data_IF_140118245751
#
_entry.id   IF_140118245751
#
_cell.length_a   1.000
_cell.length_b   1.000
_cell.length_c   1.000
_cell.angle_alpha   90.00
_cell.angle_beta   90.00
_cell.angle_gamma   90.00
#
_symmetry.space_group_name_H-M   'P 1'
#
loop_
_entity.id
_entity.type
_entity.pdbx_description
1 polymer ?
#
# COMPACT_ATOMS: atom_id res chain seq x y z
N UNK A 1 6.38 23.49 1.03
CA UNK A 1 5.07 22.43 1.00
C UNK A 1 5.36 21.42 1.82
N UNK A 2 3.97 20.84 1.87
CA UNK A 2 3.80 20.08 2.90
C UNK A 2 4.06 18.46 2.43
N UNK A 3 4.35 18.19 3.75
CA UNK A 3 4.87 15.91 3.05
C UNK A 3 3.60 15.67 3.96
N UNK A 4 2.65 14.61 3.17
CA UNK A 4 2.02 13.72 3.57
C UNK A 4 2.57 11.83 3.55
N UNK A 5 2.41 11.95 4.47
CA UNK A 5 2.31 10.22 5.17
C UNK A 5 1.39 9.64 5.31
N UNK A 6 0.99 8.23 4.26
CA UNK A 6 0.13 7.34 4.33
C UNK A 6 0.51 6.81 5.23
N UNK A 7 -0.45 5.67 6.02
CA UNK A 7 0.05 4.57 7.03
C UNK A 7 -1.06 3.68 6.94
N UNK A 8 -0.60 2.42 6.39
CA UNK A 8 -1.12 0.98 6.66
C UNK A 8 -0.86 0.23 7.71
N UNK A 9 -2.49 0.08 8.39
CA UNK A 9 -2.05 -0.71 9.63
C UNK A 9 -2.82 -2.05 9.40
N UNK A 10 -3.23 -2.41 8.45
CA UNK A 10 -4.42 -3.58 8.15
C UNK A 10 -3.92 -4.11 7.43
N UNK A 11 -4.02 -5.59 7.55
CA UNK A 11 -3.94 -6.73 6.63
C UNK A 11 -5.31 -6.65 5.34
N UNK A 12 -4.76 -6.93 3.93
CA UNK A 12 -5.37 -6.55 2.83
C UNK A 12 -6.49 -7.63 2.62
N UNK A 13 -7.29 -7.10 1.67
CA UNK A 13 -8.42 -8.28 1.42
C UNK A 13 -9.81 -8.28 3.01
N UNK A 14 -9.86 -7.62 3.99
CA UNK A 14 -10.36 -7.37 5.26
C UNK A 14 -11.55 -6.95 4.68
N UNK A 15 -11.74 -5.76 4.16
CA UNK A 15 -11.54 -4.38 4.21
C UNK A 15 -11.26 -3.35 2.79
N UNK A 16 -12.05 -2.86 2.37
CA UNK A 16 -12.05 -1.42 1.19
C UNK A 16 -10.91 -0.81 2.01
N UNK A 17 -10.58 -0.53 2.61
CA UNK A 17 -9.83 1.07 3.73
C UNK A 17 -8.48 0.95 2.64
N UNK A 18 -7.94 0.02 2.82
CA UNK A 18 -6.59 -0.05 2.02
C UNK A 18 -6.58 0.13 0.51
N UNK A 19 -7.60 -0.24 -0.25
CA UNK A 19 -7.90 -0.23 -1.70
C UNK A 19 -8.04 1.45 -1.95
N UNK A 20 -9.45 1.81 -1.16
CA UNK A 20 -9.53 3.25 -1.44
C UNK A 20 -8.37 4.09 -0.78
N UNK A 21 -7.41 4.25 0.25
CA UNK A 21 -6.12 4.26 0.09
C UNK A 21 -4.78 4.66 -0.52
N UNK A 22 -5.37 3.68 -1.52
CA UNK A 22 -4.56 3.99 -2.70
C UNK A 22 -5.15 4.87 -3.90
N UNK A 23 -7.06 4.77 -3.97
CA UNK A 23 -7.09 5.76 -5.03
C UNK A 23 -6.95 7.36 -4.35
N UNK A 24 -7.15 7.09 -2.96
CA UNK A 24 -6.60 8.41 -2.22
C UNK A 24 -5.51 9.07 -2.68
N UNK A 25 -4.06 8.27 -2.56
CA UNK A 25 -2.82 8.34 -2.77
C UNK A 25 -2.48 9.16 -4.17
N UNK A 26 -3.39 8.34 -5.00
CA UNK A 26 -3.14 8.82 -6.27
C UNK A 26 -3.94 10.14 -6.85
N UNK A 27 -4.93 10.59 -5.70
CA UNK A 27 -5.74 11.92 -6.09
C UNK A 27 -4.20 12.96 -5.44
N UNK A 28 -3.86 12.58 -4.14
CA UNK A 28 -3.20 13.49 -3.55
C UNK A 28 -1.88 13.89 -4.71
N UNK A 29 -1.32 12.38 -5.19
CA UNK A 29 -0.28 12.87 -6.26
C UNK A 29 -0.25 14.06 -7.19
N UNK A 30 -1.27 14.61 -7.01
CA UNK A 30 -1.28 15.75 -8.35
C UNK A 30 -1.04 16.86 -7.47
N UNK A 31 -1.31 17.03 -5.78
CA UNK A 31 -0.81 18.22 -5.42
C UNK A 31 0.59 18.26 -4.35
N UNK A 32 0.94 16.84 -4.15
CA UNK A 32 1.90 16.57 -3.77
C UNK A 32 3.18 15.86 -3.78
N UNK A 33 4.59 16.02 -4.71
CA UNK A 33 5.39 15.11 -4.69
C UNK A 33 5.97 14.09 -3.68
N UNK A 34 5.71 14.83 -2.25
CA UNK A 34 6.66 14.47 -1.07
C UNK A 34 5.52 13.62 -0.64
N UNK A 35 4.82 12.41 -0.77
CA UNK A 35 4.69 11.61 -0.36
C UNK A 35 5.05 10.06 -0.01
N UNK A 36 5.11 9.60 0.94
CA UNK A 36 5.61 8.44 1.61
C UNK A 36 4.20 7.90 2.56
N UNK A 37 4.65 6.34 2.34
CA UNK A 37 4.19 5.24 2.61
C UNK A 37 4.38 4.18 3.34
N UNK A 38 4.14 4.06 4.43
CA UNK A 38 4.20 3.33 6.11
C UNK A 38 2.92 1.94 6.11
N UNK A 39 4.16 0.82 6.10
CA UNK A 39 3.15 -0.26 6.72
C UNK A 39 3.77 -0.87 7.42
N UNK A 40 2.99 -1.03 8.69
CA UNK A 40 2.90 -1.18 9.86
C UNK A 40 1.99 -2.02 10.52
N UNK A 41 2.60 -2.90 11.40
CA UNK A 41 1.28 -4.19 12.19
C UNK A 41 0.96 -4.80 10.85
N UNK A 42 -0.46 -4.91 10.51
CA UNK A 42 -0.74 -6.19 9.79
C UNK A 42 -1.02 -5.11 8.37
N UNK A 43 -0.29 -4.29 8.17
CA UNK A 43 -0.12 -3.26 7.17
C UNK A 43 0.88 -3.85 6.32
N UNK A 44 1.79 -4.74 6.59
CA UNK A 44 2.98 -4.96 6.06
C UNK A 44 2.73 -6.17 5.15
N UNK A 45 1.69 -7.40 5.31
CA UNK A 45 0.54 -7.92 4.82
C UNK A 45 0.48 -7.49 2.99
N UNK A 46 -0.09 -6.37 2.66
CA UNK A 46 -0.14 -5.58 1.44
C UNK A 46 1.15 -6.06 0.71
N UNK A 47 2.30 -5.89 1.20
CA UNK A 47 3.63 -6.13 0.18
C UNK A 47 3.93 -7.67 -0.15
N UNK A 48 2.86 -8.39 0.36
CA UNK A 48 2.88 -9.81 -0.31
C UNK A 48 3.24 -9.90 -1.66
N UNK A 49 3.73 -10.85 -2.27
CA UNK A 49 3.51 -11.26 -3.67
C UNK A 49 2.85 -12.28 -3.60
N UNK A 50 2.46 -12.55 -4.87
CA UNK A 50 1.64 -13.59 -5.90
C UNK A 50 -0.08 -13.34 -4.93
N UNK A 51 -0.39 -12.17 -4.37
CA UNK A 51 -1.81 -12.53 -3.34
C UNK A 51 -2.59 -13.32 -4.58
N UNK A 52 -3.66 -13.53 -4.35
CA UNK A 52 -4.86 -14.18 -4.97
C UNK A 52 -6.39 -14.04 -4.63
N UNK A 53 -6.78 -12.39 -4.44
CA UNK A 53 -7.99 -12.07 -3.84
C UNK A 53 -9.21 -12.65 -4.23
N UNK A 54 -8.76 -13.00 -6.16
CA UNK A 54 -9.90 -13.80 -6.92
C UNK A 54 -10.50 -14.75 -6.87
N UNK A 55 -9.75 -16.20 -4.97
CA UNK A 55 -10.68 -17.05 -4.86
C UNK A 55 -11.71 -16.52 -3.79
N UNK A 56 -11.38 -15.45 -3.31
CA UNK A 56 -12.82 -14.48 -2.19
C UNK A 56 -13.59 -13.37 -3.47
N UNK A 57 -13.81 -13.92 -4.38
CA UNK A 57 -14.41 -12.72 -5.09
C UNK A 57 -14.09 -11.02 -5.22
N UNK A 58 -12.93 -11.19 -5.24
CA UNK A 58 -11.63 -9.85 -4.76
C UNK A 58 -11.32 -9.02 -5.71
N UNK A 59 -11.21 -8.03 -6.22
CA UNK A 59 -10.02 -7.45 -7.21
C UNK A 59 -8.93 -7.34 -6.73
N UNK A 60 -7.98 -8.11 -7.82
CA UNK A 60 -6.32 -7.74 -6.93
C UNK A 60 -6.00 -6.34 -7.14
N UNK A 61 -6.26 -5.68 -5.94
CA UNK A 61 -5.78 -4.00 -6.25
C UNK A 61 -4.22 -4.08 -5.57
N UNK A 62 -2.92 -4.92 -5.35
CA UNK A 62 -2.19 -5.33 -4.93
C UNK A 62 -0.97 -4.94 -6.17
N UNK A 63 -1.46 -4.52 -7.57
CA UNK A 63 -0.64 -4.85 -8.94
C UNK A 63 -0.71 -2.92 -8.72
N UNK A 64 -1.88 -2.16 -7.62
CA UNK A 64 -2.25 -0.64 -7.88
C UNK A 64 -0.51 -0.11 -6.95
N UNK A 65 0.43 -0.68 -5.98
CA UNK A 65 0.99 -0.19 -5.22
C UNK A 65 2.40 0.05 -6.30
N UNK A 66 2.13 -0.97 -7.65
CA UNK A 66 3.58 -1.10 -8.68
C UNK A 66 3.11 0.16 -9.28
N UNK A 67 2.19 0.98 -9.40
CA UNK A 67 1.48 2.31 -10.38
C UNK A 67 2.52 3.17 -9.80
N UNK A 68 1.95 3.30 -8.21
CA UNK A 68 2.51 4.26 -7.91
C UNK A 68 3.59 4.87 -8.22
N UNK A 69 4.71 3.89 -8.80
CA UNK A 69 6.48 4.37 -9.01
C UNK A 69 6.26 4.95 -10.08
N UNK A 70 5.59 5.15 -10.80
CA UNK A 70 5.45 5.91 -12.38
C UNK A 70 4.82 7.47 -11.95
N UNK A 71 3.77 7.46 -10.87
CA UNK A 71 3.41 9.25 -10.16
C UNK A 71 4.83 9.41 -9.27
N UNK A 72 6.26 9.17 -9.38
CA UNK A 72 7.21 9.63 -8.46
C UNK A 72 7.02 9.34 -7.01
N UNK A 73 5.87 8.50 -6.72
CA UNK A 73 6.36 8.04 -5.48
C UNK A 73 6.47 6.73 -5.10
N UNK A 74 8.10 6.94 -4.61
CA UNK A 74 9.04 5.67 -4.44
C UNK A 74 9.28 5.67 -3.19
N UNK A 75 9.09 6.39 -1.77
CA UNK A 75 9.01 6.42 -0.38
C UNK A 75 8.57 5.43 0.18
N UNK A 76 8.47 4.04 0.43
CA UNK A 76 7.73 3.31 0.54
C UNK A 76 8.88 2.47 2.05
N UNK A 77 8.12 2.38 3.00
CA UNK A 77 8.92 2.06 4.51
C UNK A 77 7.75 1.15 5.23
N UNK A 78 8.63 0.31 5.10
CA UNK A 78 7.95 -1.11 6.59
C UNK A 78 8.81 -1.28 7.61
N UNK A 79 7.72 -1.68 8.43
CA UNK A 79 8.80 -1.83 10.18
C UNK A 79 9.92 -3.25 9.98
N UNK A 80 10.85 -3.69 9.60
CA UNK A 80 11.91 -4.76 10.00
C UNK A 80 11.22 -6.13 10.33
N UNK A 81 10.86 -5.64 11.52
CA UNK A 81 10.92 -7.26 12.25
C UNK A 81 9.34 -7.63 12.25
N UNK A 82 9.17 -7.15 11.25
CA UNK A 82 7.56 -7.48 11.27
C UNK A 82 7.04 -8.14 9.91
N UNK A 83 8.60 -8.46 9.43
CA UNK A 83 8.39 -9.64 8.34
C UNK A 83 8.82 -10.57 8.44
N UNK A 84 7.81 -11.91 8.28
CA UNK A 84 7.99 -12.98 8.71
C UNK A 84 8.73 -13.65 7.27
N UNK A 85 9.93 -14.14 7.51
CA UNK A 85 10.75 -15.05 6.32
C UNK A 85 10.26 -15.36 5.07
N UNK A 86 9.87 -15.11 4.27
CA UNK A 86 9.25 -16.02 2.81
C UNK A 86 9.68 -17.77 3.17
N UNK A 87 8.13 -18.10 3.43
CA UNK A 87 7.71 -19.61 2.78
C UNK A 87 7.59 -19.71 1.28
#
# INVERSE_FOLDING_TARGET
MKSIAFVFSSAPHGNSISREGLDLILSFSVFSNKIALFFIDDGVFQLMKHQKPELIKLYNYSLSFKILSLYDIKDFFFVKNQLIREV
#
